data_IF_551386975992
#
_entry.id   IF_551386975992
#
_cell.length_a   1.000
_cell.length_b   1.000
_cell.length_c   1.000
_cell.angle_alpha   90.00
_cell.angle_beta   90.00
_cell.angle_gamma   90.00
#
_symmetry.space_group_name_H-M   'P 1'
#
loop_
_entity.id
_entity.type
_entity.pdbx_description
1 polymer ?
#
# COMPACT_ATOMS: atom_id res chain seq x y z
N UNK A 1 -18.67 13.77 0.84
CA UNK A 1 -18.95 14.57 -0.17
C UNK A 1 -17.72 16.05 0.10
N UNK A 2 -17.02 15.94 -0.79
CA UNK A 2 -16.26 16.87 -1.02
C UNK A 2 -16.89 18.54 0.10
N UNK A 3 -16.20 18.69 0.85
CA UNK A 3 -16.57 20.27 1.47
C UNK A 3 -16.02 21.29 0.86
N UNK A 4 -16.77 22.50 1.47
CA UNK A 4 -16.45 24.01 0.73
C UNK A 4 -15.79 24.14 1.18
N UNK A 5 -14.30 23.84 1.07
CA UNK A 5 -13.21 24.38 1.41
C UNK A 5 -11.96 23.86 1.11
N UNK A 6 -12.00 24.04 -0.01
CA UNK A 6 -11.26 23.23 -1.42
C UNK A 6 -9.43 23.84 -1.21
N UNK A 7 -9.25 24.74 0.11
CA UNK A 7 -8.06 25.09 -0.12
C UNK A 7 -7.22 24.34 1.42
N UNK A 8 -7.83 22.98 1.91
CA UNK A 8 -7.51 22.04 3.09
C UNK A 8 -7.95 20.56 2.20
N UNK A 9 -8.98 20.78 2.06
CA UNK A 9 -9.71 18.99 2.01
C UNK A 9 -9.11 19.23 -0.06
N UNK A 10 -8.20 18.08 -0.11
CA UNK A 10 -8.33 18.35 -2.02
C UNK A 10 -9.32 16.40 -1.53
N UNK A 11 -9.79 16.50 -2.91
CA UNK A 11 -10.59 15.86 -3.72
C UNK A 11 -10.03 15.23 -4.56
N UNK A 12 -9.52 13.89 -5.04
CA UNK A 12 -9.07 13.11 -5.70
C UNK A 12 -10.06 11.88 -6.30
N UNK A 13 -10.15 11.72 -7.28
CA UNK A 13 -10.71 10.73 -8.10
C UNK A 13 -9.79 9.25 -8.06
N UNK A 14 -9.70 8.46 -7.26
CA UNK A 14 -8.48 7.50 -7.77
C UNK A 14 -8.96 5.87 -7.22
N UNK A 15 -8.68 4.84 -8.56
CA UNK A 15 -9.55 3.96 -8.87
C UNK A 15 -10.85 3.96 -9.43
N UNK A 16 -11.29 2.46 -9.55
CA UNK A 16 -12.50 2.17 -9.94
C UNK A 16 -13.25 1.07 -8.92
N UNK A 17 -14.44 1.29 -9.15
CA UNK A 17 -15.42 0.66 -8.05
C UNK A 17 -15.16 -1.03 -7.88
N UNK A 18 -15.04 -1.36 -6.95
CA UNK A 18 -14.68 -3.02 -6.03
C UNK A 18 -13.40 -2.60 -6.57
N UNK A 19 -12.38 -1.79 -6.13
CA UNK A 19 -10.53 -1.74 -5.78
C UNK A 19 -11.14 -1.82 -4.50
N UNK A 20 -9.44 -2.40 -3.70
CA UNK A 20 -8.90 -2.17 -2.36
C UNK A 20 -8.34 -0.64 -2.00
N UNK A 21 -8.49 0.61 -1.27
CA UNK A 21 -8.13 1.59 -0.93
C UNK A 21 -7.16 1.16 -0.10
N UNK A 22 -5.65 1.65 -0.80
CA UNK A 22 -4.47 1.88 0.36
C UNK A 22 -3.99 3.29 0.70
N UNK A 23 -3.27 3.12 1.50
CA UNK A 23 -2.72 4.29 1.91
C UNK A 23 -1.09 4.43 2.30
N UNK A 24 -0.04 5.28 1.81
CA UNK A 24 1.71 4.93 2.75
C UNK A 24 2.55 6.13 1.93
N UNK A 25 3.43 6.11 2.23
CA UNK A 25 4.48 7.21 1.38
C UNK A 25 5.39 6.18 0.72
N UNK A 26 5.08 6.02 -0.82
CA UNK A 26 5.48 5.74 -1.54
C UNK A 26 6.55 6.22 -2.40
N UNK A 27 7.18 7.20 -1.90
CA UNK A 27 8.09 8.20 -2.46
C UNK A 27 9.28 8.36 -1.33
N UNK A 28 8.94 8.40 -0.79
CA UNK A 28 9.53 8.27 0.95
C UNK A 28 9.68 10.28 0.72
N UNK A 29 8.86 10.82 0.60
CA UNK A 29 9.19 12.22 1.13
C UNK A 29 8.32 12.55 2.41
N UNK A 30 7.87 11.70 3.14
CA UNK A 30 7.00 12.21 4.40
C UNK A 30 5.76 12.34 4.28
N UNK A 31 4.75 12.67 3.21
CA UNK A 31 3.79 12.56 3.00
C UNK A 31 3.34 10.99 2.98
N UNK A 32 2.29 11.11 2.78
CA UNK A 32 1.32 9.79 2.12
C UNK A 32 0.36 10.00 1.23
N UNK A 33 0.71 8.93 0.23
CA UNK A 33 -0.16 8.93 -0.51
C UNK A 33 -0.96 7.75 -1.22
N UNK A 34 -2.14 7.88 -1.98
CA UNK A 34 -3.23 7.37 -2.34
C UNK A 34 -2.91 5.97 -3.30
N UNK A 35 -3.79 5.00 -3.00
CA UNK A 35 -3.61 4.16 -3.98
C UNK A 35 -4.44 2.78 -3.78
N UNK A 36 -4.65 2.04 -4.61
CA UNK A 36 -5.13 0.90 -4.57
C UNK A 36 -5.37 -0.57 -5.12
N UNK A 37 -5.68 -1.59 -4.40
CA UNK A 37 -5.45 -2.95 -4.68
C UNK A 37 -6.58 -3.32 -5.72
N UNK A 38 -6.49 -3.78 -7.19
CA UNK A 38 -7.08 -4.45 -7.91
C UNK A 38 -7.04 -5.19 -8.34
N UNK A 39 -7.31 -6.99 -8.11
CA UNK A 39 -7.31 -7.98 -8.05
C UNK A 39 -6.20 -8.70 -7.35
N UNK A 40 -4.84 -8.23 -8.53
CA UNK A 40 -3.45 -8.75 -8.11
C UNK A 40 -2.76 -7.68 -8.20
N UNK A 41 -3.11 -6.62 -8.80
CA UNK A 41 -2.32 -5.64 -9.11
C UNK A 41 -2.11 -4.23 -8.22
N UNK A 42 -1.46 -3.88 -7.82
CA UNK A 42 -1.36 -2.93 -7.21
C UNK A 42 -0.93 -1.58 -7.60
N UNK A 43 -1.48 -0.05 -7.61
CA UNK A 43 -1.77 1.07 -8.52
C UNK A 43 -1.44 2.47 -7.41
N UNK A 44 0.01 3.01 -7.32
CA UNK A 44 -0.06 3.80 -6.73
C UNK A 44 0.34 5.05 -6.57
N UNK A 45 0.04 6.10 -6.19
CA UNK A 45 -0.01 7.32 -6.71
C UNK A 45 1.33 8.08 -6.64
N UNK A 46 1.87 8.44 -7.12
CA UNK A 46 3.20 9.05 -6.99
C UNK A 46 3.34 10.31 -5.91
N UNK A 47 2.14 10.94 -5.40
CA UNK A 47 1.65 12.07 -4.44
C UNK A 47 1.22 13.25 -5.09
N UNK A 48 1.42 13.05 -6.79
CA UNK A 48 0.92 14.20 -7.39
C UNK A 48 -0.79 14.45 -7.94
N UNK A 49 -1.10 13.75 -6.83
CA UNK A 49 -3.12 13.70 -6.81
C UNK A 49 -3.48 13.29 -8.27
N UNK A 50 -2.83 13.05 -9.78
CA UNK A 50 -3.43 12.45 -10.66
C UNK A 50 -2.53 11.34 -11.59
N UNK A 51 -3.37 10.47 -11.75
CA UNK A 51 -3.32 9.41 -12.16
C UNK A 51 -2.48 9.31 -13.54
N UNK A 52 -1.01 9.30 -13.78
CA UNK A 52 -0.02 9.96 -14.91
C UNK A 52 0.13 8.49 -15.65
N UNK A 53 0.29 7.25 -15.25
CA UNK A 53 0.36 5.79 -15.69
C UNK A 53 1.34 5.18 -15.22
N UNK A 54 1.88 4.43 -15.59
CA UNK A 54 2.16 2.77 -15.19
C UNK A 54 3.86 3.21 -15.04
N UNK A 55 4.90 3.42 -14.53
CA UNK A 55 5.97 3.86 -14.72
C UNK A 55 7.20 3.68 -13.70
N UNK A 56 8.62 4.30 -13.91
CA UNK A 56 9.72 4.11 -12.81
C UNK A 56 10.01 5.48 -12.15
N UNK A 57 10.08 5.63 -10.62
CA UNK A 57 10.17 6.96 -10.55
C UNK A 57 11.51 7.82 -11.07
N UNK A 58 11.31 9.05 -10.86
CA UNK A 58 10.04 9.89 -9.98
C UNK A 58 9.10 10.31 -10.46
N UNK A 59 8.91 10.35 -11.22
CA UNK A 59 7.90 11.18 -12.61
C UNK A 59 6.61 10.04 -13.47
N UNK A 60 6.25 8.90 -12.88
CA UNK A 60 4.81 8.19 -13.16
C UNK A 60 4.85 7.64 -11.71
N UNK A 61 3.31 7.07 -11.60
CA UNK A 61 2.82 6.31 -10.82
C UNK A 61 3.34 4.98 -10.53
N UNK A 62 3.17 3.55 -9.46
CA UNK A 62 3.67 2.91 -9.71
C UNK A 62 2.54 1.13 -9.83
N UNK A 63 2.78 0.67 -10.50
CA UNK A 63 2.43 -0.43 -10.64
C UNK A 63 2.26 -2.20 -10.38
N UNK A 64 2.40 -2.90 -9.85
CA UNK A 64 3.12 -3.96 -8.79
C UNK A 64 2.24 -4.78 -9.48
N UNK A 65 2.31 -5.92 -10.08
CA UNK A 65 1.47 -7.08 -10.51
C UNK A 65 2.42 -8.36 -9.64
N UNK A 66 3.56 -8.26 -9.02
CA UNK A 66 4.10 -9.36 -8.49
C UNK A 66 3.82 -9.84 -7.28
N UNK A 67 3.71 -9.01 -6.38
CA UNK A 67 3.08 -9.35 -4.78
C UNK A 67 1.91 -9.57 -3.91
N UNK A 68 1.52 -10.28 -3.58
CA UNK A 68 -0.04 -11.28 -2.95
C UNK A 68 -0.47 -11.44 -4.06
N UNK A 69 -1.90 -12.59 -3.77
CA UNK A 69 -2.65 -13.48 -4.36
C UNK A 69 -3.95 -12.77 -4.09
N UNK A 70 -5.20 -13.12 -5.11
CA UNK A 70 -6.47 -12.35 -5.21
C UNK A 70 -6.78 -13.58 -4.07
N UNK A 71 -7.41 -12.02 -3.15
CA UNK A 71 -8.54 -12.63 -1.68
C UNK A 71 -7.67 -12.36 -0.75
N UNK A 72 -6.52 -11.94 -0.63
CA UNK A 72 -5.51 -11.73 0.50
C UNK A 72 -6.06 -9.90 0.87
N UNK A 73 -6.12 -10.12 2.05
CA UNK A 73 -5.81 -8.46 2.42
C UNK A 73 -5.01 -7.67 2.69
N UNK A 74 -5.13 -6.64 2.21
CA UNK A 74 -3.43 -5.47 2.36
C UNK A 74 -3.91 -4.46 3.02
N UNK A 75 -2.78 -4.27 3.26
CA UNK A 75 -2.08 -3.26 4.27
C UNK A 75 -1.11 -2.66 3.95
N UNK A 76 -0.27 -1.46 4.27
CA UNK A 76 0.68 -0.88 3.96
C UNK A 76 1.54 -0.56 5.32
N UNK A 77 3.02 -0.46 5.43
CA UNK A 77 3.62 0.08 6.21
C UNK A 77 5.26 0.06 6.64
N UNK A 78 5.72 0.98 7.35
CA UNK A 78 7.14 0.96 7.22
C UNK A 78 7.35 -0.28 8.09
N UNK A 79 7.99 -1.14 7.26
CA UNK A 79 8.03 -2.66 7.83
C UNK A 79 9.70 -3.07 8.56
N UNK A 80 10.26 -1.81 8.01
CA UNK A 80 12.06 -1.60 8.26
C UNK A 80 12.64 -0.87 9.50
N UNK A 81 11.65 0.39 9.35
CA UNK A 81 11.91 1.52 10.13
C UNK A 81 12.92 2.81 9.20
N UNK A 82 13.10 2.61 7.79
CA UNK A 82 13.70 3.87 7.14
C UNK A 82 13.03 4.60 6.84
N UNK A 83 11.69 4.71 6.82
CA UNK A 83 10.76 5.88 5.83
C UNK A 83 10.12 5.75 4.97
N UNK A 84 10.51 4.44 4.58
CA UNK A 84 9.45 4.13 3.13
C UNK A 84 8.93 3.09 3.40
N UNK A 85 7.21 3.16 2.96
CA UNK A 85 6.20 2.39 2.94
C UNK A 85 6.30 1.27 1.86
N UNK A 86 6.14 -0.17 2.87
CA UNK A 86 6.04 -1.11 1.90
C UNK A 86 4.78 -1.23 1.62
N UNK A 87 4.71 -2.00 0.88
CA UNK A 87 3.43 -3.19 0.38
C UNK A 87 2.91 -4.10 1.34
N UNK A 88 1.83 -5.04 2.12
CA UNK A 88 1.99 -5.76 2.39
C UNK A 88 0.31 -6.96 2.34
N UNK A 89 0.42 -7.94 2.68
CA UNK A 89 -0.60 -8.68 2.40
C UNK A 89 -0.77 -9.44 3.92
N UNK A 90 -2.24 -9.99 4.37
CA UNK A 90 -2.88 -10.80 5.37
C UNK A 90 -3.56 -11.87 4.11
N UNK A 91 -3.18 -13.25 4.17
CA UNK A 91 -3.71 -14.26 4.05
C UNK A 91 -4.14 -15.61 5.36
N UNK A 92 -5.09 -15.62 5.75
CA UNK A 92 -6.01 -15.90 6.86
C UNK A 92 -5.06 -15.25 7.99
N UNK A 93 -3.75 -16.42 8.97
CA UNK A 93 -2.90 -15.93 9.75
C UNK A 93 -1.83 -15.86 10.02
N UNK A 94 -1.34 -15.67 8.38
CA UNK A 94 -0.16 -15.06 7.39
C UNK A 94 -0.19 -14.11 6.96
N UNK A 95 0.78 -13.54 7.18
CA UNK A 95 1.38 -12.21 7.01
C UNK A 95 2.29 -12.18 6.16
N UNK A 96 2.42 -11.30 4.79
CA UNK A 96 3.63 -11.09 3.78
C UNK A 96 3.76 -9.43 3.47
N UNK A 97 5.10 -9.31 3.77
CA UNK A 97 5.36 -8.00 3.76
C UNK A 97 6.76 -7.81 2.82
N UNK A 98 6.41 -6.74 2.11
CA UNK A 98 7.37 -6.03 1.05
C UNK A 98 8.58 -5.00 1.99
N UNK A 99 9.42 -6.06 2.54
CA UNK A 99 10.57 -5.35 3.83
C UNK A 99 11.32 -4.45 3.13
N UNK A 100 11.76 -4.58 1.77
CA UNK A 100 12.79 -3.59 1.09
C UNK A 100 11.75 -2.44 0.06
N UNK A 101 10.46 -2.88 0.55
CA UNK A 101 9.62 -1.84 -0.78
C UNK A 101 10.20 -1.89 -2.15
N UNK A 102 10.01 -2.63 -2.88
CA UNK A 102 10.27 -2.80 -4.16
C UNK A 102 9.67 -3.33 -4.96
N UNK A 103 8.05 -3.89 -4.52
CA UNK A 103 7.32 -4.23 -5.30
C UNK A 103 7.54 -6.05 -5.57
N UNK A 104 8.79 -6.64 -5.19
CA UNK A 104 8.97 -7.39 -5.54
C UNK A 104 9.12 -8.72 -4.50
N UNK A 105 8.21 -9.94 -4.83
CA UNK A 105 8.56 -10.95 -3.90
C UNK A 105 9.68 -12.11 -3.66
N UNK A 106 10.87 -11.83 -2.84
CA UNK A 106 11.47 -12.69 -2.95
C UNK A 106 11.71 -13.71 -1.29
N UNK A 107 10.39 -14.18 -1.06
CA UNK A 107 10.69 -14.76 0.11
C UNK A 107 10.93 -14.46 1.09
N UNK A 108 10.58 -14.83 2.25
CA UNK A 108 10.68 -14.54 4.03
C UNK A 108 12.39 -14.49 4.49
N UNK A 109 13.14 -14.64 3.87
CA UNK A 109 14.38 -14.15 3.92
C UNK A 109 14.54 -12.89 3.62
N UNK A 110 14.51 -12.17 2.37
CA UNK A 110 14.57 -10.68 1.98
C UNK A 110 13.43 -10.39 2.48
N UNK A 111 12.04 -10.25 2.44
CA UNK A 111 10.70 -10.10 2.34
C UNK A 111 11.16 -10.59 4.10
N UNK A 112 9.37 -9.83 4.49
CA UNK A 112 9.25 -10.98 5.81
C UNK A 112 7.79 -11.34 6.19
N UNK A 113 7.64 -12.11 6.18
CA UNK A 113 6.42 -13.41 6.94
C UNK A 113 6.43 -13.42 8.66
N UNK A 114 4.73 -13.26 8.74
CA UNK A 114 5.23 -13.87 10.28
C UNK A 114 3.68 -14.70 9.78
N UNK A 115 3.34 -15.57 10.53
CA UNK A 115 2.64 -16.83 10.95
C UNK A 115 2.10 -16.74 12.63
N UNK A 116 0.94 -17.24 12.38
CA UNK A 116 -0.23 -17.78 13.67
C UNK A 116 -0.75 -16.54 14.03
N UNK A 117 -0.31 -15.21 13.64
CA UNK A 117 -0.85 -14.22 14.72
C UNK A 117 -2.21 -14.12 13.74
N UNK A 118 -3.27 -13.46 14.90
CA UNK A 118 -4.54 -12.66 14.66
C UNK A 118 -4.96 -14.29 14.09
N UNK A 119 -6.82 -13.84 13.86
CA UNK A 119 -7.56 -14.75 13.42
C UNK A 119 -7.88 -14.14 11.82
N UNK A 120 -8.88 -15.36 11.51
CA UNK A 120 -8.82 -15.20 9.66
C UNK A 120 -10.19 -14.03 9.58
N UNK A 121 -11.05 -13.59 10.69
CA UNK A 121 -12.01 -12.69 10.48
C UNK A 121 -11.29 -11.05 10.51
N UNK A 122 -9.85 -10.89 11.38
CA UNK A 122 -9.52 -9.96 11.53
C UNK A 122 -9.02 -9.18 10.47
N UNK A 123 -9.27 -7.97 10.79
CA UNK A 123 -8.43 -7.04 9.20
C UNK A 123 -7.15 -6.54 9.84
N UNK A 124 -6.35 -6.30 8.75
CA UNK A 124 -4.71 -5.64 8.84
C UNK A 124 -5.13 -4.49 9.14
N UNK A 125 -4.28 -3.81 9.87
CA UNK A 125 -4.21 -2.25 10.35
C UNK A 125 -2.56 -2.37 10.65
N UNK A 126 -1.94 -1.52 10.26
CA UNK A 126 -0.21 -1.13 10.01
C UNK A 126 -0.08 0.26 10.46
N UNK A 127 0.77 0.86 11.87
CA UNK A 127 0.95 2.49 11.66
C UNK A 127 2.06 2.21 12.88
N UNK A 128 2.57 3.32 12.74
CA UNK A 128 3.65 3.91 14.08
C UNK A 128 2.64 4.32 15.21
N UNK A 129 2.29 3.62 15.88
CA UNK A 129 1.52 4.20 17.26
C UNK A 129 2.66 4.15 18.27
N UNK A 130 2.17 5.84 19.68
CA UNK A 130 2.52 5.59 20.00
C UNK A 130 1.64 5.07 21.40
N UNK A 131 2.35 4.52 22.64
CA UNK A 131 1.32 4.16 23.65
C UNK A 131 0.44 4.90 23.99
#
# INVERSE_FOLDING_TARGET
>A
GCGTLPAQDACISFGNPGDQPIAGDWDNDGFVEIGVRRNRSWYLDNGNGTWDGCGSPPAQDTCIDTFGNPGDQVLAGDWNGDGFTGIGVKRGRAWFLDRNADGLWYGCTSDQCIFGWGTVPDKPISGRWKP
#
